data_IF_098619143794
#
_entry.id   IF_098619143794
#
_cell.length_a   1.000
_cell.length_b   1.000
_cell.length_c   1.000
_cell.angle_alpha   90.00
_cell.angle_beta   90.00
_cell.angle_gamma   90.00
#
_symmetry.space_group_name_H-M   'P 1'
#
loop_
_entity.id
_entity.type
_entity.pdbx_description
1 polymer ?
#
# COMPACT_ATOMS: atom_id res chain seq x y z
N UNK A 1 3.48 1.07 -32.49
CA UNK A 1 3.10 -0.50 -32.37
C UNK A 1 4.39 -1.26 -32.47
N UNK A 2 4.14 -1.99 -31.21
CA UNK A 2 6.06 -3.31 -30.56
C UNK A 2 5.42 -4.77 -31.88
N UNK A 3 6.19 -4.65 -32.36
CA UNK A 3 6.18 -6.05 -33.36
C UNK A 3 6.98 -6.95 -32.54
N UNK A 4 6.05 -7.86 -31.80
CA UNK A 4 6.13 -9.09 -30.98
C UNK A 4 6.97 -10.47 -31.71
N UNK A 5 7.13 -10.34 -32.98
CA UNK A 5 7.58 -11.43 -33.88
C UNK A 5 9.31 -11.97 -33.32
N UNK A 6 9.73 -10.70 -32.32
CA UNK A 6 11.72 -10.45 -32.54
C UNK A 6 11.89 -10.36 -30.91
N UNK A 7 11.28 -10.91 -30.06
CA UNK A 7 11.77 -11.16 -28.69
C UNK A 7 12.12 -12.11 -28.27
N UNK A 8 13.00 -12.70 -28.29
CA UNK A 8 14.01 -13.42 -27.27
C UNK A 8 12.97 -14.06 -25.73
N UNK A 9 12.50 -15.48 -25.73
CA UNK A 9 12.03 -15.85 -24.41
C UNK A 9 12.28 -14.58 -23.38
N UNK A 10 13.06 -14.63 -22.82
CA UNK A 10 13.37 -13.91 -21.68
C UNK A 10 13.36 -12.93 -22.01
N UNK A 11 13.19 -12.01 -23.14
CA UNK A 11 12.61 -10.09 -23.37
C UNK A 11 10.94 -10.78 -23.20
N UNK A 12 10.17 -11.17 -23.57
CA UNK A 12 8.86 -11.60 -23.65
C UNK A 12 8.78 -11.84 -22.27
N UNK A 13 9.30 -12.87 -20.94
CA UNK A 13 8.89 -13.02 -19.66
C UNK A 13 9.09 -11.44 -19.34
N UNK A 14 9.89 -11.21 -19.08
CA UNK A 14 10.35 -9.84 -18.78
C UNK A 14 9.59 -8.19 -18.82
N UNK A 15 9.06 -8.71 -20.12
CA UNK A 15 8.44 -7.51 -20.67
C UNK A 15 6.18 -7.70 -20.15
N UNK A 16 6.00 -8.55 -19.74
CA UNK A 16 4.69 -9.26 -19.64
C UNK A 16 4.93 -8.87 -17.76
N UNK A 17 6.31 -9.19 -16.84
CA UNK A 17 6.83 -9.15 -15.56
C UNK A 17 6.14 -7.64 -15.01
N UNK A 18 6.85 -7.09 -16.17
CA UNK A 18 6.94 -5.17 -16.10
C UNK A 18 5.53 -4.77 -16.50
N UNK A 19 4.53 -5.38 -17.01
CA UNK A 19 3.35 -4.88 -17.17
C UNK A 19 2.30 -5.46 -15.93
N UNK A 20 2.50 -6.78 -15.23
CA UNK A 20 1.72 -7.26 -14.40
C UNK A 20 2.40 -6.78 -13.45
N UNK A 21 3.51 -6.75 -12.87
CA UNK A 21 4.16 -6.07 -11.55
C UNK A 21 2.87 -4.88 -11.16
N UNK A 22 2.67 -3.98 -11.84
CA UNK A 22 2.05 -2.89 -11.13
C UNK A 22 0.79 -3.17 -10.84
N UNK A 23 0.23 -3.89 -11.53
CA UNK A 23 -1.46 -4.55 -11.03
C UNK A 23 -1.19 -5.40 -9.84
N UNK A 24 -0.54 -6.29 -9.20
CA UNK A 24 -0.10 -7.23 -8.61
C UNK A 24 0.16 -6.03 -7.21
N UNK A 25 0.58 -5.38 -7.48
CA UNK A 25 1.36 -4.01 -6.19
C UNK A 25 -0.19 -3.47 -5.73
N UNK A 26 -0.48 -3.32 -7.16
CA UNK A 26 -2.32 -2.40 -6.61
C UNK A 26 -3.22 -3.77 -6.18
N UNK A 27 -3.47 -4.90 -6.31
CA UNK A 27 -3.71 -5.84 -5.55
C UNK A 27 -3.74 -6.01 -4.39
N UNK A 28 -2.06 -6.46 -3.85
CA UNK A 28 -1.64 -5.96 -2.26
C UNK A 28 -1.78 -4.84 -1.89
N UNK A 29 -1.80 -3.42 -2.37
CA UNK A 29 -2.45 -2.53 -1.72
C UNK A 29 -4.04 -2.54 -1.40
N UNK A 30 -5.33 -2.90 -1.70
CA UNK A 30 -6.32 -3.21 -2.20
C UNK A 30 -6.67 -3.65 -1.24
N UNK A 31 -6.08 -5.62 -1.11
CA UNK A 31 -6.27 -6.66 -0.70
C UNK A 31 -6.36 -6.29 1.13
N UNK A 32 -5.00 -5.63 1.28
CA UNK A 32 -4.33 -5.66 2.56
C UNK A 32 -4.67 -4.14 3.31
N UNK A 33 -5.03 -3.23 3.01
CA UNK A 33 -5.09 -1.87 3.79
C UNK A 33 -7.12 -1.48 3.27
N UNK A 34 -7.64 -2.24 2.63
CA UNK A 34 -8.98 -1.51 2.69
C UNK A 34 -10.45 -2.57 2.58
N UNK A 35 -9.84 -3.70 2.95
CA UNK A 35 -10.97 -4.79 3.17
C UNK A 35 -11.07 -5.13 4.53
N UNK A 36 -11.67 -4.77 4.89
CA UNK A 36 -12.06 -5.35 6.47
C UNK A 36 -13.59 -6.18 6.67
N UNK A 37 -13.67 -7.13 5.68
CA UNK A 37 -15.14 -7.98 5.93
C UNK A 37 -14.99 -9.20 6.42
N UNK A 38 -15.82 -9.57 7.32
CA UNK A 38 -15.86 -11.16 7.32
C UNK A 38 -16.09 -12.07 6.43
N UNK A 39 -15.01 -12.97 5.84
CA UNK A 39 -15.37 -13.83 4.81
C UNK A 39 -14.39 -15.13 4.46
N UNK A 40 -14.45 -16.17 4.37
CA UNK A 40 -13.19 -17.14 3.91
C UNK A 40 -12.33 -16.78 2.85
N UNK A 41 -13.37 -16.40 1.81
CA UNK A 41 -12.51 -15.98 0.36
C UNK A 41 -11.65 -14.57 0.57
N UNK A 42 -12.07 -13.67 1.64
CA UNK A 42 -10.96 -12.49 1.87
C UNK A 42 -10.06 -12.68 2.65
N UNK A 43 -10.17 -13.56 3.75
CA UNK A 43 -8.75 -14.77 4.21
C UNK A 43 -7.66 -14.95 3.15
N UNK A 44 -8.49 -15.71 2.24
CA UNK A 44 -7.47 -16.42 1.26
C UNK A 44 -6.95 -15.04 0.08
N UNK A 45 -7.27 -14.03 0.10
CA UNK A 45 -6.64 -13.42 -1.35
C UNK A 45 -5.73 -12.21 0.04
N UNK A 46 -5.85 -12.04 1.28
CA UNK A 46 -5.18 -11.58 2.30
C UNK A 46 -3.92 -12.42 2.33
N UNK A 47 -4.02 -13.50 2.70
CA UNK A 47 -2.82 -14.71 2.59
C UNK A 47 -1.83 -14.52 1.25
N UNK A 48 -3.00 -14.82 0.40
CA UNK A 48 -2.43 -14.28 -1.40
C UNK A 48 -1.70 -13.40 -1.34
N UNK A 49 -2.13 -12.12 -0.85
CA UNK A 49 -1.52 -10.81 -1.17
C UNK A 49 0.32 -10.97 -0.36
N UNK A 50 0.53 -11.37 0.74
CA UNK A 50 1.28 -12.16 1.46
C UNK A 50 2.72 -12.55 0.88
N UNK A 51 1.84 -13.76 0.13
CA UNK A 51 2.70 -14.70 -1.10
C UNK A 51 2.86 -13.77 -2.26
N UNK A 52 1.91 -13.08 -2.85
CA UNK A 52 2.27 -12.13 -3.91
C UNK A 52 3.83 -11.40 -3.25
N UNK A 53 3.60 -10.89 -2.77
CA UNK A 53 4.49 -9.67 -2.08
C UNK A 53 5.87 -10.27 -1.44
N UNK A 54 5.96 -11.45 -0.96
CA UNK A 54 7.40 -12.14 -0.75
C UNK A 54 7.96 -12.60 -2.33
N UNK A 55 6.92 -13.37 -3.06
CA UNK A 55 7.63 -13.22 -4.64
C UNK A 55 7.87 -11.94 -5.28
N UNK A 56 6.92 -10.88 -5.11
CA UNK A 56 7.90 -9.55 -5.48
C UNK A 56 9.23 -9.39 -5.45
N UNK A 57 9.41 -9.50 -3.65
CA UNK A 57 10.49 -9.27 -2.91
C UNK A 57 12.00 -10.17 -3.61
N UNK A 58 11.27 -11.60 -3.42
CA UNK A 58 12.21 -12.50 -3.92
C UNK A 58 12.85 -12.14 -5.35
N UNK A 59 12.38 -11.69 -6.10
CA UNK A 59 12.56 -11.17 -7.58
C UNK A 59 13.60 -9.67 -7.87
N UNK A 60 13.36 -9.23 -6.32
CA UNK A 60 14.49 -8.03 -6.35
C UNK A 60 14.97 -7.92 -5.36
N UNK A 61 15.38 -9.09 -4.66
CA UNK A 61 16.02 -9.17 -3.70
C UNK A 61 17.33 -8.22 -3.01
N UNK A 62 18.46 -8.38 -3.91
CA UNK A 62 19.19 -7.68 -4.17
C UNK A 62 19.35 -6.02 -3.99
N UNK A 63 18.56 -5.44 -4.80
CA UNK A 63 18.34 -3.60 -4.48
C UNK A 63 17.28 -3.40 -3.22
N UNK A 64 16.57 -4.57 -3.18
CA UNK A 64 15.98 -4.33 -1.94
C UNK A 64 17.07 -4.06 -0.49
N UNK A 65 17.71 -5.40 -0.54
CA UNK A 65 18.57 -5.27 0.84
C UNK A 65 19.32 -3.59 0.72
N UNK A 66 20.27 -3.02 -0.93
CA UNK A 66 20.69 -2.55 -0.56
C UNK A 66 20.01 -1.30 0.05
N UNK A 67 18.65 -1.19 -0.11
CA UNK A 67 17.49 0.25 0.46
C UNK A 67 17.69 -0.15 1.99
N UNK A 68 17.27 -1.34 2.69
CA UNK A 68 17.73 -1.81 3.79
C UNK A 68 18.98 -1.54 4.43
N UNK A 69 19.85 -1.46 3.72
CA UNK A 69 21.38 -0.91 4.23
C UNK A 69 21.40 0.39 4.37
N UNK A 70 20.94 1.37 3.35
CA UNK A 70 21.06 2.72 3.14
C UNK A 70 20.36 3.45 3.75
N UNK A 71 18.89 2.91 4.27
CA UNK A 71 18.07 3.89 4.98
C UNK A 71 17.71 3.37 6.00
N UNK A 72 19.33 4.23 7.41
CA UNK A 72 18.97 3.93 8.38
C UNK A 72 17.98 4.51 9.12
N UNK A 73 17.25 5.68 8.83
CA UNK A 73 15.85 6.38 9.70
C UNK A 73 15.11 4.99 9.38
N UNK A 74 14.91 4.47 8.48
CA UNK A 74 13.71 3.62 7.72
C UNK A 74 13.83 2.28 8.72
N UNK A 75 15.16 1.83 9.10
CA UNK A 75 15.92 0.77 9.65
C UNK A 75 15.24 1.25 11.25
N UNK A 76 15.76 2.26 11.86
CA UNK A 76 15.59 3.11 13.07
C UNK A 76 13.99 2.67 13.42
N UNK A 77 12.85 3.11 12.60
CA UNK A 77 11.29 3.19 12.10
C UNK A 77 11.00 1.87 12.53
N UNK A 78 11.34 1.16 11.85
CA UNK A 78 11.28 -0.55 11.74
C UNK A 78 11.66 -0.81 13.51
N UNK A 79 12.85 -1.03 13.76
CA UNK A 79 13.13 -0.97 14.78
C UNK A 79 12.64 -0.91 16.29
N UNK A 80 11.76 0.74 16.46
CA UNK A 80 11.05 1.26 17.08
C UNK A 80 9.43 0.61 17.22
N UNK A 81 9.17 0.26 15.95
CA UNK A 81 7.95 -0.78 15.59
C UNK A 81 7.92 -2.08 16.52
N UNK A 82 9.06 -2.70 16.23
CA UNK A 82 9.73 -3.87 16.47
C UNK A 82 9.54 -4.01 18.39
N UNK A 83 10.30 -3.01 18.50
CA UNK A 83 10.36 -2.86 20.10
C UNK A 83 9.33 -2.38 20.98
N UNK A 84 8.48 -1.78 20.15
CA UNK A 84 7.59 -1.41 21.16
C UNK A 84 6.31 -2.25 21.35
N UNK A 85 5.99 -3.46 20.24
CA UNK A 85 5.16 -5.26 20.19
C UNK A 85 6.01 -5.37 21.60
N UNK A 86 7.43 -5.54 21.71
CA UNK A 86 8.13 -6.48 22.77
C UNK A 86 7.45 -5.93 24.29
N UNK A 87 7.17 -4.67 24.25
CA UNK A 87 7.40 -3.85 25.94
C UNK A 87 5.51 -3.79 25.84
N UNK A 88 4.95 -4.35 24.69
CA UNK A 88 3.52 -4.03 24.89
C UNK A 88 2.12 -4.91 25.32
N UNK A 89 1.63 -5.13 26.08
CA UNK A 89 0.35 -6.18 26.68
C UNK A 89 -1.14 -6.06 26.00
N UNK A 90 -0.85 -5.23 24.88
CA UNK A 90 -2.43 -5.06 25.00
C UNK A 90 -2.55 -6.06 23.52
N UNK A 91 -3.69 -7.37 23.49
CA UNK A 91 -4.00 -7.53 22.86
C UNK A 91 -4.28 -6.82 21.32
N UNK A 92 -3.60 -7.69 20.46
CA UNK A 92 -4.07 -7.10 18.49
C UNK A 92 -2.71 -6.80 18.28
N UNK A 93 -1.64 -6.20 19.21
CA UNK A 93 -0.74 -5.63 18.73
C UNK A 93 0.30 -6.55 17.77
N UNK A 94 0.77 -7.56 17.78
CA UNK A 94 0.76 -8.72 16.89
C UNK A 94 0.33 -8.50 15.27
N UNK A 95 -0.69 -7.80 15.06
CA UNK A 95 -1.53 -7.74 13.91
C UNK A 95 -1.31 -6.51 13.34
N UNK A 96 -1.15 -5.11 13.79
CA UNK A 96 -0.45 -3.97 13.87
C UNK A 96 1.08 -3.92 13.66
N UNK A 97 2.26 -4.85 14.09
CA UNK A 97 3.34 -4.87 13.83
C UNK A 97 3.11 -5.71 12.45
N UNK A 98 2.45 -6.59 12.08
CA UNK A 98 1.88 -7.62 10.80
C UNK A 98 2.20 -6.10 9.85
N UNK A 99 0.59 -5.29 10.03
CA UNK A 99 0.77 -4.53 9.07
C UNK A 99 1.32 -3.12 8.91
N UNK A 100 2.36 -2.81 9.89
CA UNK A 100 3.55 -1.89 9.63
C UNK A 100 4.43 -2.46 8.66
N UNK A 101 4.89 -3.77 8.90
CA UNK A 101 5.84 -4.21 8.28
C UNK A 101 5.71 -4.73 6.96
N UNK A 102 4.42 -5.14 6.61
CA UNK A 102 3.67 -5.21 5.41
C UNK A 102 3.99 -3.55 4.54
N UNK A 103 3.48 -2.46 5.21
CA UNK A 103 3.50 -1.48 4.39
C UNK A 103 5.04 -0.53 4.46
N UNK A 104 5.96 -1.23 5.02
CA UNK A 104 7.21 -0.59 5.17
C UNK A 104 7.79 -1.40 3.83
N UNK A 105 7.53 -2.51 3.60
CA UNK A 105 7.86 -3.62 2.56
C UNK A 105 7.55 -3.36 0.69
N UNK A 106 6.06 -2.81 0.97
CA UNK A 106 5.50 -2.40 -0.08
C UNK A 106 5.97 -0.85 -0.13
N UNK A 107 6.56 0.16 0.40
CA UNK A 107 7.07 1.62 0.35
C UNK A 107 8.28 1.15 0.14
N UNK A 108 9.40 0.16 0.23
CA UNK A 108 10.88 -0.15 0.11
C UNK A 108 10.70 -0.71 -1.11
N UNK A 109 9.82 -1.37 -1.54
CA UNK A 109 9.45 -1.77 -2.60
C UNK A 109 9.41 -0.75 -4.35
N UNK A 110 8.41 0.34 -3.80
CA UNK A 110 8.04 1.45 -4.42
C UNK A 110 9.40 1.99 -4.57
N UNK A 111 10.41 2.50 -3.67
CA UNK A 111 11.14 3.11 -4.14
C UNK A 111 12.35 2.46 -4.81
N UNK A 112 12.73 1.01 -4.54
CA UNK A 112 13.67 0.17 -6.02
C UNK A 112 12.69 0.44 -7.10
N UNK A 113 11.58 0.80 -7.37
CA UNK A 113 10.91 0.23 -8.81
C UNK A 113 11.07 1.77 -9.18
N UNK A 114 10.66 2.97 -8.60
CA UNK A 114 10.23 4.40 -8.77
C UNK A 114 11.12 5.37 -8.34
N UNK A 115 11.45 6.56 -9.73
CA UNK A 115 12.44 7.18 -9.48
C UNK A 115 11.85 8.38 -8.54
N UNK A 116 12.09 9.48 -7.68
CA UNK A 116 11.13 9.84 -6.68
C UNK A 116 10.81 10.82 -7.06
N UNK A 117 10.89 11.38 -8.14
CA UNK A 117 9.89 12.33 -9.29
C UNK A 117 9.00 11.60 -9.41
N UNK A 118 9.09 10.04 -10.11
CA UNK A 118 7.53 9.21 -10.15
C UNK A 118 7.08 9.18 -9.07
N UNK A 119 7.40 8.96 -7.89
CA UNK A 119 6.73 8.46 -6.80
C UNK A 119 5.73 9.99 -6.20
N UNK A 120 6.19 11.42 -6.47
CA UNK A 120 6.01 12.04 -6.48
C UNK A 120 4.69 12.30 -6.75
N UNK A 121 4.47 11.91 -8.22
CA UNK A 121 4.22 11.95 -9.23
C UNK A 121 3.00 10.95 -8.95
N UNK A 122 2.61 10.06 -8.72
CA UNK A 122 1.81 8.82 -7.79
C UNK A 122 0.94 9.74 -7.01
N UNK A 123 2.18 9.56 -6.52
CA UNK A 123 1.35 10.40 -4.89
C UNK A 123 -0.02 11.47 -5.21
N UNK A 124 0.35 12.20 -6.01
CA UNK A 124 0.07 13.77 -6.40
C UNK A 124 -1.00 12.92 -7.38
N UNK A 125 -1.25 12.24 -8.23
CA UNK A 125 -2.41 11.74 -8.77
C UNK A 125 -3.76 11.08 -7.60
N UNK A 126 -2.94 9.97 -6.73
CA UNK A 126 -3.87 9.61 -6.15
C UNK A 126 -4.95 10.67 -5.21
N UNK A 127 -3.91 11.57 -4.12
CA UNK A 127 -4.29 12.64 -4.03
C UNK A 127 -5.47 13.79 -4.38
N UNK A 128 -4.78 14.40 -5.65
CA UNK A 128 -5.76 14.58 -6.52
C UNK A 128 -6.99 13.64 -6.80
N UNK A 129 -7.90 12.41 -7.25
CA UNK A 129 -8.24 11.45 -7.23
C UNK A 129 -9.44 11.32 -6.11
N UNK A 130 -8.45 11.63 -4.84
CA UNK A 130 -9.21 10.78 -3.22
C UNK A 130 -9.76 12.31 -2.91
N UNK A 131 -9.32 13.40 -3.43
CA UNK A 131 -9.77 14.94 -3.00
C UNK A 131 -11.21 15.28 -4.30
N UNK A 132 -11.21 14.58 -5.38
CA UNK A 132 -12.32 14.69 -6.77
C UNK A 132 -13.45 13.50 -5.93
N UNK A 133 -13.09 12.43 -5.79
CA UNK A 133 -14.02 11.80 -5.40
C UNK A 133 -15.09 12.02 -4.11
N UNK A 134 -14.11 13.14 -3.01
CA UNK A 134 -14.40 13.23 -1.87
C UNK A 134 -15.39 13.90 -1.94
N UNK A 135 -15.14 15.20 -2.96
CA UNK A 135 -16.41 15.71 -3.52
C UNK A 135 -17.08 16.04 -4.30
N UNK A 136 -17.23 14.73 -5.09
CA UNK A 136 -18.17 14.00 -5.83
C UNK A 136 -19.31 14.00 -4.91
N UNK A 137 -18.76 12.91 -3.47
CA UNK A 137 -19.57 12.13 -3.28
C UNK A 137 -20.03 13.22 -1.61
N UNK A 138 -19.93 14.04 -1.37
CA UNK A 138 -20.20 15.16 -0.69
C UNK A 138 -21.17 15.45 -1.46
N UNK A 139 -21.24 16.26 -2.77
CA UNK A 139 -21.95 16.71 -3.57
C UNK A 139 -23.64 16.16 -3.40
N UNK A 140 -22.92 14.53 -4.21
CA UNK A 140 -24.29 13.68 -4.22
C UNK A 140 -25.01 13.42 -3.06
N UNK A 141 -24.27 13.48 -2.01
CA UNK A 141 -24.98 13.20 -0.85
C UNK A 141 -25.84 14.62 -0.18
N UNK A 142 -25.67 15.62 -0.80
CA UNK A 142 -26.38 16.27 -0.82
C UNK A 142 -25.55 17.70 0.47
N UNK A 143 -25.21 19.01 -0.35
CA UNK A 143 -25.04 19.45 1.28
C UNK A 143 -25.35 20.38 2.56
N UNK A 144 -27.12 19.31 2.44
CA UNK A 144 -27.95 19.99 3.51
C UNK A 144 -28.37 19.02 4.35
N UNK A 145 -28.39 17.58 4.15
CA UNK A 145 -29.05 16.59 5.18
C UNK A 145 -28.25 15.91 6.17
N UNK A 146 -26.66 15.92 5.91
CA UNK A 146 -26.01 15.49 6.81
C UNK A 146 -25.03 16.59 6.96
N UNK A 147 -25.03 17.15 8.14
CA UNK A 147 -24.10 18.33 8.85
C UNK A 147 -22.90 18.09 8.55
N UNK A 148 -21.70 18.91 8.09
CA UNK A 148 -20.45 18.23 7.46
C UNK A 148 -19.71 18.33 8.92
N UNK A 149 -19.38 17.22 9.03
CA UNK A 149 -18.54 16.32 9.96
C UNK A 149 -17.25 17.01 9.54
N UNK A 150 -16.91 17.50 10.60
CA UNK A 150 -15.05 17.75 10.57
C UNK A 150 -14.42 16.47 11.64
N UNK A 151 -13.34 16.50 11.21
CA UNK A 151 -12.44 15.61 11.82
C UNK A 151 -12.67 15.13 13.52
N UNK A 152 -13.18 16.24 14.02
CA UNK A 152 -13.41 15.78 15.69
C UNK A 152 -15.04 16.35 16.18
N UNK A 153 -15.06 14.27 16.54
CA UNK A 153 -16.27 13.90 16.67
C UNK A 153 -17.03 14.88 17.75
N UNK A 154 -15.97 14.92 18.85
CA UNK A 154 -17.05 15.85 20.10
C UNK A 154 -17.47 17.26 19.72
N UNK A 155 -17.08 17.70 18.56
CA UNK A 155 -17.67 19.37 17.91
C UNK A 155 -18.94 18.61 16.93
N UNK A 156 -18.59 17.55 16.70
CA UNK A 156 -19.71 17.22 15.60
C UNK A 156 -20.95 17.01 16.06
N UNK A 157 -20.57 16.77 17.24
CA UNK A 157 -21.99 16.03 18.20
C UNK A 157 -22.59 17.30 19.17
N UNK A 158 -21.71 17.92 19.48
CA UNK A 158 -22.36 19.41 19.94
C UNK A 158 -23.15 20.44 19.19
N UNK A 159 -23.07 20.29 17.55
CA UNK A 159 -23.46 21.14 16.82
C UNK A 159 -24.79 20.58 16.83
N UNK A 160 -25.31 19.45 17.00
CA UNK A 160 -26.66 18.78 16.98
C UNK A 160 -27.64 19.55 17.97
#
# INVERSE_FOLDING_TARGET
>A
MINLKRLSTNQLITFFLLRLEPFLIGICLFSGMFLDFPGPLLKLLKVGSYLILFFLILWRWKRFAYVFTRDIPLLCLVGTAVWSVGWSAVPGIPELLRAVLRATALGAYLAVRYNPKEQMRLVAWVLGIVAILSLLVTLAHGLGDAPAQGIFRHKNHLAR
#
